data_IF_341211533257
#
_entry.id   IF_341211533257
#
_cell.length_a   1.000
_cell.length_b   1.000
_cell.length_c   1.000
_cell.angle_alpha   90.00
_cell.angle_beta   90.00
_cell.angle_gamma   90.00
#
_symmetry.space_group_name_H-M   'P 1'
#
loop_
_entity.id
_entity.type
_entity.pdbx_description
1 polymer ?
#
# COMPACT_ATOMS: atom_id res chain seq x y z
N UNK A 1 14.60 15.69 50.79
CA UNK A 1 12.72 15.57 50.32
C UNK A 1 12.85 14.44 49.37
N UNK A 2 12.04 13.46 49.96
CA UNK A 2 12.18 11.81 49.26
C UNK A 2 11.15 12.58 48.05
N UNK A 3 11.31 12.17 46.94
CA UNK A 3 10.34 11.79 46.00
C UNK A 3 8.74 10.87 46.35
N UNK A 4 7.97 11.58 45.68
CA UNK A 4 6.61 10.49 45.73
C UNK A 4 6.65 8.98 44.89
N UNK A 5 6.83 8.70 45.54
CA UNK A 5 6.83 7.00 44.92
C UNK A 5 4.70 7.04 44.20
N UNK A 6 5.26 7.14 42.95
CA UNK A 6 3.85 7.03 42.02
C UNK A 6 3.73 5.31 41.94
N UNK A 7 2.91 5.25 42.83
CA UNK A 7 2.53 3.43 41.31
C UNK A 7 2.23 3.72 40.63
N UNK A 8 3.20 2.76 39.78
CA UNK A 8 2.70 2.49 38.54
C UNK A 8 1.05 1.78 38.38
N UNK A 9 0.53 2.76 37.85
CA UNK A 9 -1.14 2.37 38.02
C UNK A 9 -0.93 1.47 36.50
N UNK A 10 -1.01 0.35 36.66
CA UNK A 10 -0.90 -0.28 34.99
C UNK A 10 -1.90 0.02 34.22
N UNK A 11 -1.49 0.19 32.90
CA UNK A 11 -2.21 0.72 32.13
C UNK A 11 -3.24 -0.22 31.62
N UNK A 12 -4.33 -0.65 31.82
CA UNK A 12 -5.14 -1.51 32.32
C UNK A 12 -6.19 -1.09 31.28
N UNK A 13 -5.79 -0.31 30.49
CA UNK A 13 -7.23 -0.02 29.46
C UNK A 13 -6.45 0.60 27.94
N UNK A 14 -5.80 -0.03 27.46
CA UNK A 14 -5.10 0.21 26.19
C UNK A 14 -6.24 -1.09 25.33
N UNK A 15 -7.20 -0.82 24.68
CA UNK A 15 -8.04 -1.60 23.48
C UNK A 15 -7.09 -2.74 22.73
N UNK A 16 -7.30 -3.60 22.73
CA UNK A 16 -6.31 -4.80 21.83
C UNK A 16 -6.50 -3.83 20.34
N UNK A 17 -4.74 -3.20 20.58
CA UNK A 17 -4.46 -2.53 19.02
C UNK A 17 -3.92 -3.66 17.94
N UNK A 18 -4.36 -3.05 16.50
CA UNK A 18 -4.93 -2.16 16.47
C UNK A 18 -6.45 -1.75 16.52
N UNK A 19 -7.23 -0.94 16.94
CA UNK A 19 -8.37 -0.78 16.42
C UNK A 19 -8.26 -0.04 15.08
N UNK A 20 -9.20 -0.14 14.16
CA UNK A 20 -9.67 0.25 12.62
C UNK A 20 -8.86 2.13 12.10
N UNK A 21 -9.09 2.74 13.33
CA UNK A 21 -8.75 3.96 13.26
C UNK A 21 -7.30 4.43 13.22
N UNK A 22 -6.65 3.87 14.10
CA UNK A 22 -5.07 3.23 14.03
C UNK A 22 -3.73 3.07 12.77
N UNK A 23 -4.91 2.24 11.41
CA UNK A 23 -4.85 1.43 10.88
C UNK A 23 -4.90 2.56 9.75
N UNK A 24 -5.81 3.44 9.73
CA UNK A 24 -5.62 4.90 8.86
C UNK A 24 -5.00 5.95 9.17
N UNK A 25 -4.43 6.10 10.45
CA UNK A 25 -3.84 6.97 10.97
C UNK A 25 -2.14 7.13 10.98
N UNK A 26 -1.62 5.80 11.13
CA UNK A 26 -0.62 5.46 11.14
C UNK A 26 0.40 5.40 9.49
N UNK A 27 0.89 5.69 9.33
CA UNK A 27 1.58 5.76 7.79
C UNK A 27 3.00 5.17 8.09
N UNK A 28 3.63 5.34 6.72
CA UNK A 28 4.93 5.00 6.51
C UNK A 28 5.27 5.58 4.71
N UNK A 29 6.97 5.27 4.73
CA UNK A 29 7.54 6.10 3.52
C UNK A 29 8.60 5.42 3.14
N UNK A 30 9.21 5.12 2.27
CA UNK A 30 10.42 4.91 1.36
C UNK A 30 10.69 5.76 0.43
N UNK A 31 11.88 6.23 0.07
CA UNK A 31 12.14 7.07 -0.90
C UNK A 31 13.85 6.00 -1.67
N UNK A 32 13.38 6.47 -2.68
CA UNK A 32 14.92 6.03 -4.17
C UNK A 32 15.90 6.91 -4.06
N UNK A 33 16.12 8.05 -3.40
CA UNK A 33 17.20 8.60 -3.18
C UNK A 33 17.40 9.44 -4.47
N UNK A 34 16.30 9.56 -5.44
CA UNK A 34 15.48 10.81 -6.77
C UNK A 34 14.99 11.70 -6.22
N UNK A 35 14.06 11.61 -5.34
CA UNK A 35 13.23 12.59 -4.69
C UNK A 35 11.35 11.86 -5.55
N UNK A 36 11.90 10.82 -5.68
CA UNK A 36 10.52 9.76 -5.97
C UNK A 36 10.58 8.92 -4.40
N UNK A 37 9.14 8.48 -4.28
CA UNK A 37 8.90 7.39 -3.00
C UNK A 37 7.49 6.97 -3.34
N UNK A 38 7.37 5.81 -2.23
CA UNK A 38 6.15 5.26 -1.95
C UNK A 38 5.58 5.50 -0.33
N UNK A 39 4.87 5.44 -0.69
CA UNK A 39 4.16 5.82 1.28
C UNK A 39 2.74 5.79 1.36
N UNK A 40 1.98 5.28 2.31
CA UNK A 40 0.29 4.95 3.03
C UNK A 40 0.63 4.50 4.29
N UNK A 41 -0.91 4.64 4.15
CA UNK A 41 -1.30 4.20 5.93
C UNK A 41 -1.29 2.47 5.88
N UNK A 42 -0.81 2.03 6.90
CA UNK A 42 -0.74 0.83 7.36
C UNK A 42 -1.99 -0.19 7.19
N UNK A 43 -3.30 0.37 6.84
CA UNK A 43 -4.23 -0.44 5.93
C UNK A 43 -4.14 -0.48 4.81
N UNK A 44 -2.87 0.12 4.06
CA UNK A 44 -3.34 0.18 2.55
C UNK A 44 -4.14 1.22 2.08
N UNK A 45 -5.26 2.39 3.17
CA UNK A 45 -6.22 2.94 2.44
C UNK A 45 -5.50 4.65 2.39
N UNK A 46 -5.64 4.59 0.99
CA UNK A 46 -5.22 5.87 0.40
C UNK A 46 -6.35 6.96 1.32
N UNK A 47 -5.79 7.60 2.53
CA UNK A 47 -6.43 8.72 3.22
C UNK A 47 -5.81 10.29 2.78
N UNK A 48 -4.66 10.37 2.45
CA UNK A 48 -4.00 11.59 1.41
C UNK A 48 -4.11 11.83 0.01
N UNK A 49 -4.06 12.71 -0.43
CA UNK A 49 -3.31 12.40 -2.16
C UNK A 49 -2.29 12.26 -2.24
N UNK A 50 -0.98 12.23 -1.20
CA UNK A 50 0.16 12.07 -1.45
C UNK A 50 0.35 10.25 -1.64
N UNK A 51 -0.56 9.35 -0.73
CA UNK A 51 -0.06 8.28 -0.61
C UNK A 51 -0.21 7.22 -2.14
N UNK A 52 0.56 6.44 -2.54
CA UNK A 52 0.66 6.15 -3.72
C UNK A 52 2.09 5.00 -3.06
N UNK A 53 1.85 3.87 -4.14
CA UNK A 53 3.14 2.58 -4.38
C UNK A 53 4.18 3.21 -5.40
N UNK A 54 4.14 3.96 -6.17
CA UNK A 54 4.70 4.80 -7.23
C UNK A 54 4.56 6.44 -7.20
N UNK A 55 5.23 7.15 -6.46
CA UNK A 55 5.50 8.38 -6.80
C UNK A 55 7.24 8.23 -7.32
N UNK A 56 7.11 9.11 -9.03
CA UNK A 56 8.81 8.75 -9.77
C UNK A 56 9.03 10.25 -10.09
N UNK A 57 9.85 10.07 -9.32
CA UNK A 57 11.03 11.72 -9.25
C UNK A 57 11.53 11.63 -11.14
N UNK A 58 10.72 12.07 -12.41
CA UNK A 58 10.56 12.28 -13.74
C UNK A 58 11.60 13.58 -13.72
N UNK A 59 12.61 13.62 -14.83
CA UNK A 59 13.60 14.46 -15.01
C UNK A 59 12.45 15.79 -15.48
N UNK A 60 13.11 16.87 -15.46
CA UNK A 60 12.19 18.10 -15.82
C UNK A 60 12.26 18.13 -16.87
N UNK A 61 10.64 18.87 -17.11
CA UNK A 61 10.02 19.94 -16.36
C UNK A 61 8.96 18.75 -15.84
N UNK A 62 8.78 17.51 -16.05
CA UNK A 62 7.86 16.59 -15.48
C UNK A 62 7.27 16.39 -13.80
N UNK A 63 8.85 16.48 -13.58
CA UNK A 63 9.06 16.54 -11.93
C UNK A 63 8.41 15.36 -11.34
N UNK A 64 8.28 15.31 -10.17
CA UNK A 64 7.55 14.09 -9.24
C UNK A 64 5.92 13.80 -9.77
N UNK A 65 5.39 12.44 -10.16
CA UNK A 65 4.19 12.06 -10.80
C UNK A 65 4.01 10.57 -10.09
N UNK A 66 2.79 10.81 -9.70
CA UNK A 66 1.95 9.89 -9.23
C UNK A 66 1.54 8.99 -10.48
N UNK A 67 1.79 7.47 -10.35
CA UNK A 67 1.72 6.27 -11.01
C UNK A 67 1.02 5.50 -10.81
N UNK A 68 1.30 4.44 -9.36
CA UNK A 68 0.81 3.23 -8.95
C UNK A 68 0.41 4.11 -7.53
N UNK A 69 -1.30 3.53 -7.48
CA UNK A 69 -1.87 4.40 -6.46
C UNK A 69 -1.61 2.91 -5.34
N UNK A 70 -2.47 1.94 -5.06
CA UNK A 70 -2.50 1.07 -4.54
C UNK A 70 -2.90 -0.57 -5.19
N UNK A 71 -2.40 -1.50 -4.56
CA UNK A 71 -2.66 -3.03 -4.99
C UNK A 71 -3.63 -3.47 -4.16
N UNK A 72 -4.45 -3.54 -4.78
CA UNK A 72 -6.08 -4.40 -3.73
C UNK A 72 -5.65 -6.04 -3.84
N UNK A 73 -5.18 -6.44 -3.04
CA UNK A 73 -5.40 -7.76 -2.81
C UNK A 73 -6.57 -8.97 -2.51
N UNK A 74 -6.79 -9.73 -3.12
CA UNK A 74 -7.46 -10.85 -3.11
C UNK A 74 -7.44 -12.17 -2.84
N UNK A 75 -7.49 -12.82 -2.09
CA UNK A 75 -7.61 -14.45 -1.67
C UNK A 75 -8.49 -15.03 -1.55
N UNK A 76 -7.98 -15.91 -2.52
CA UNK A 76 -9.24 -17.10 -2.40
C UNK A 76 -8.14 -18.74 -2.01
N UNK A 77 -9.04 -19.34 -1.29
CA UNK A 77 -9.13 -20.09 -0.41
C UNK A 77 -9.19 -21.53 -1.34
N UNK A 78 -9.10 -22.79 -1.06
CA UNK A 78 -9.78 -24.20 -1.90
C UNK A 78 -10.50 -24.36 -1.74
N UNK A 79 -11.60 -23.75 -0.18
CA UNK A 79 -12.84 -24.19 -0.09
C UNK A 79 -14.24 -23.48 -1.03
N UNK A 80 -13.03 -22.07 -1.46
CA UNK A 80 -13.80 -21.08 -2.70
C UNK A 80 -14.05 -19.88 -1.60
N UNK A 81 -13.95 -19.43 -0.49
CA UNK A 81 -14.00 -18.44 0.71
C UNK A 81 -13.37 -17.48 0.17
N UNK A 82 -13.45 -15.79 -0.23
CA UNK A 82 -12.80 -14.71 -0.54
C UNK A 82 -12.54 -14.32 0.28
N UNK A 83 -11.17 -13.87 1.29
CA UNK A 83 -10.70 -12.23 1.68
C UNK A 83 -10.01 -11.42 0.68
N UNK A 84 -10.41 -10.04 2.08
CA UNK A 84 -9.87 -8.91 1.15
C UNK A 84 -8.74 -8.17 2.11
N UNK A 85 -7.54 -7.65 1.47
CA UNK A 85 -6.60 -7.66 2.69
C UNK A 85 -6.16 -5.89 2.84
N UNK A 86 -6.80 -5.23 1.96
CA UNK A 86 -6.67 -4.04 1.63
C UNK A 86 -7.85 -3.48 2.19
N UNK A 87 -8.45 -2.19 1.80
CA UNK A 87 -9.50 -1.37 1.79
C UNK A 87 -9.56 -0.26 0.81
N UNK A 88 -10.62 0.73 0.83
CA UNK A 88 -10.86 1.96 0.06
C UNK A 88 -11.61 2.69 0.90
N UNK A 89 -11.45 4.25 0.64
CA UNK A 89 -12.19 5.64 1.59
C UNK A 89 -12.62 6.09 -0.10
N UNK A 90 -13.42 6.04 -0.17
CA UNK A 90 -14.51 7.23 -0.81
C UNK A 90 -14.90 8.59 -0.57
N UNK A 91 -14.49 9.55 -1.46
CA UNK A 91 -15.50 10.72 -0.57
C UNK A 91 -16.85 11.19 -0.25
N UNK A 92 -16.92 11.30 0.82
CA UNK A 92 -18.03 11.54 1.77
C UNK A 92 -18.60 9.96 1.88
N UNK A 93 -17.70 9.16 2.33
CA UNK A 93 -18.01 7.83 3.01
C UNK A 93 -17.15 7.40 3.86
N UNK A 94 -17.13 6.80 4.93
CA UNK A 94 -16.24 5.87 5.83
C UNK A 94 -15.49 4.93 5.54
N UNK A 95 -14.16 4.93 5.51
CA UNK A 95 -13.37 4.11 5.40
C UNK A 95 -13.55 3.09 5.54
N UNK A 96 -13.75 1.78 4.42
CA UNK A 96 -14.24 0.25 4.41
C UNK A 96 -12.61 -0.26 4.40
N UNK A 97 -12.53 -1.50 5.57
CA UNK A 97 -11.23 -1.56 5.68
C UNK A 97 -11.69 -3.24 5.93
N UNK A 98 -11.88 -4.23 4.95
CA UNK A 98 -12.17 -5.33 5.14
C UNK A 98 -10.52 -6.03 5.79
N UNK A 99 -10.04 -5.70 5.16
CA UNK A 99 -8.31 -6.46 5.73
C UNK A 99 -7.84 -5.86 7.07
N UNK A 100 -8.58 -5.15 8.10
CA UNK A 100 -7.90 -4.73 9.60
C UNK A 100 -8.35 -6.43 10.10
N UNK A 101 -9.27 -7.28 9.78
CA UNK A 101 -9.35 -8.13 11.01
C UNK A 101 -8.33 -9.52 10.11
N UNK A 102 -7.54 -9.06 9.01
CA UNK A 102 -6.76 -10.06 8.66
C UNK A 102 -5.25 -9.43 8.76
N UNK A 103 -5.28 -8.15 8.98
CA UNK A 103 -3.77 -8.15 9.46
C UNK A 103 -3.34 -8.42 10.45
N UNK A 104 -2.21 -8.61 11.08
CA UNK A 104 -1.77 -9.69 12.55
C UNK A 104 -0.13 -8.44 12.85
N UNK A 105 0.40 -8.31 11.70
CA UNK A 105 1.51 -7.28 11.86
C UNK A 105 1.83 -6.51 11.21
N UNK A 106 2.25 -5.36 11.48
CA UNK A 106 3.26 -4.51 10.54
C UNK A 106 4.56 -4.12 11.27
N UNK A 107 5.49 -3.99 10.53
CA UNK A 107 6.84 -3.20 11.03
C UNK A 107 7.41 -2.83 10.14
N UNK A 108 8.87 -2.29 10.24
CA UNK A 108 9.61 -1.91 9.44
C UNK A 108 11.08 -3.11 9.45
N UNK A 109 11.32 -3.53 8.76
CA UNK A 109 12.76 -4.40 8.18
C UNK A 109 13.63 -3.88 7.75
N UNK A 110 14.50 -2.94 8.54
CA UNK A 110 15.78 -2.24 8.40
C UNK A 110 15.41 -1.28 7.14
N UNK A 111 13.74 -0.24 7.67
CA UNK A 111 13.29 0.32 7.24
C UNK A 111 11.96 0.47 6.16
N UNK A 112 12.38 -0.88 5.94
CA UNK A 112 11.20 -1.34 4.87
C UNK A 112 10.34 -1.89 5.25
N UNK A 113 8.70 -1.79 4.88
CA UNK A 113 7.08 -1.72 5.69
C UNK A 113 7.23 -3.56 4.91
N UNK A 114 6.81 -4.09 6.23
CA UNK A 114 6.44 -5.54 6.15
C UNK A 114 5.09 -5.50 6.80
N UNK A 115 4.04 -6.13 5.79
CA UNK A 115 2.27 -6.80 6.39
C UNK A 115 2.71 -7.94 6.40
N UNK A 116 2.63 -8.77 7.92
CA UNK A 116 1.97 -10.28 7.68
C UNK A 116 0.84 -10.35 7.99
N UNK A 117 -0.26 -10.89 7.34
CA UNK A 117 -1.34 -11.46 7.12
C UNK A 117 -2.42 -12.62 7.61
N UNK A 118 -3.25 -12.82 8.12
CA UNK A 118 -3.60 -14.76 8.30
C UNK A 118 -5.16 -14.03 7.98
N UNK A 119 -5.42 -15.06 7.21
CA UNK A 119 -6.53 -15.57 6.73
C UNK A 119 -7.14 -16.65 6.42
N UNK A 120 -8.09 -17.43 6.88
CA UNK A 120 -8.46 -19.07 6.83
C UNK A 120 -7.68 -19.88 7.15
N UNK A 121 -6.37 -19.96 7.89
CA UNK A 121 -5.21 -20.53 8.34
C UNK A 121 -4.49 -20.08 7.21
N UNK A 122 -3.91 -19.38 6.28
CA UNK A 122 -3.25 -19.35 5.43
C UNK A 122 -2.22 -17.75 6.21
N UNK A 123 -1.14 -18.29 5.83
CA UNK A 123 -0.03 -16.59 6.61
C UNK A 123 0.67 -16.12 5.17
N UNK A 124 -0.06 -14.59 4.85
CA UNK A 124 0.61 -14.18 4.03
C UNK A 124 1.35 -12.96 4.48
N UNK A 125 2.87 -12.41 3.86
CA UNK A 125 3.66 -11.41 3.90
C UNK A 125 3.88 -10.47 2.54
N UNK A 126 3.63 -9.14 3.08
CA UNK A 126 3.63 -8.43 1.75
C UNK A 126 4.83 -7.20 2.37
N UNK A 127 6.19 -7.20 1.64
CA UNK A 127 6.75 -6.50 1.63
C UNK A 127 6.58 -5.26 0.20
N UNK A 128 6.77 -4.08 0.47
CA UNK A 128 7.47 -3.16 -0.33
C UNK A 128 8.80 -2.24 -0.17
N UNK A 129 9.57 -1.91 -1.36
CA UNK A 129 10.76 -1.65 -1.43
C UNK A 129 11.00 -0.80 -2.44
N UNK A 130 11.37 0.33 -2.57
CA UNK A 130 11.66 1.34 -3.80
C UNK A 130 13.22 0.55 -4.37
N UNK A 131 13.76 0.39 -5.29
CA UNK A 131 14.87 0.42 -6.03
C UNK A 131 15.92 1.99 -5.57
N UNK A 132 17.13 1.54 -5.14
CA UNK A 132 17.92 2.89 -5.13
C UNK A 132 18.46 2.89 -6.52
N UNK A 133 17.99 4.44 -6.49
CA UNK A 133 18.49 5.27 -7.86
C UNK A 133 17.23 4.74 -9.01
N UNK A 134 16.10 4.31 -8.68
CA UNK A 134 15.25 3.65 -9.56
C UNK A 134 14.01 4.22 -9.43
N UNK A 135 13.41 4.54 -10.54
CA UNK A 135 12.16 4.96 -10.18
C UNK A 135 11.47 3.22 -10.45
N UNK A 136 10.88 2.26 -9.40
CA UNK A 136 10.64 1.08 -9.94
C UNK A 136 10.43 0.91 -8.18
N UNK A 137 9.29 0.67 -7.96
CA UNK A 137 8.61 -0.32 -6.72
C UNK A 137 8.52 -1.67 -6.94
N UNK A 138 8.98 -2.69 -5.67
CA UNK A 138 8.83 -3.87 -5.57
C UNK A 138 7.63 -4.08 -4.91
N UNK A 139 6.73 -4.44 -5.15
CA UNK A 139 5.61 -5.60 -4.15
C UNK A 139 5.67 -6.78 -4.08
N UNK A 140 6.03 -7.20 -2.95
CA UNK A 140 6.62 -8.59 -3.01
C UNK A 140 5.48 -9.52 -1.87
N UNK A 141 4.97 -10.52 -2.74
CA UNK A 141 3.98 -11.23 -1.61
C UNK A 141 4.73 -12.62 -1.56
N UNK A 142 4.78 -13.16 -0.16
CA UNK A 142 5.09 -14.67 0.46
C UNK A 142 4.04 -15.38 1.00
N UNK A 143 3.68 -16.51 0.36
CA UNK A 143 2.94 -17.70 1.44
C UNK A 143 4.39 -18.22 2.60
N UNK A 144 3.72 -17.35 3.77
CA UNK A 144 4.49 -17.81 4.96
C UNK A 144 4.24 -19.22 5.88
N UNK A 145 2.88 -19.27 5.35
CA UNK A 145 1.87 -20.68 6.32
C UNK A 145 0.89 -21.13 6.05
N UNK A 146 0.57 -22.25 6.10
CA UNK A 146 -1.07 -23.12 5.32
C UNK A 146 -1.08 -23.91 4.46
N UNK A 147 -1.75 -24.87 4.57
CA UNK A 147 -1.75 -26.02 3.75
C UNK A 147 -2.33 -25.74 2.11
N UNK A 148 -1.96 -26.52 1.44
CA UNK A 148 -2.40 -26.07 -0.18
C UNK A 148 -2.31 -24.99 -0.84
N UNK A 149 -3.50 -24.92 -1.78
CA UNK A 149 -2.99 -23.22 -2.55
C UNK A 149 -3.86 -22.56 -2.36
N UNK A 150 -2.97 -21.23 -2.11
CA UNK A 150 -3.76 -20.08 -2.33
C UNK A 150 -3.73 -19.09 -3.61
N UNK A 151 -5.18 -18.61 -3.78
CA UNK A 151 -4.66 -17.78 -4.81
C UNK A 151 -5.39 -16.55 -4.27
N UNK A 152 -4.51 -15.68 -4.96
CA UNK A 152 -3.77 -14.03 -4.76
C UNK A 152 -4.02 -13.27 -6.18
N UNK A 153 -5.60 -12.45 -6.26
CA UNK A 153 -5.40 -11.97 -7.45
C UNK A 153 -5.10 -9.78 -6.64
N UNK A 154 -4.70 -9.32 -7.78
CA UNK A 154 -4.26 -8.41 -7.69
C UNK A 154 -4.93 -7.15 -8.76
N UNK A 155 -5.11 -6.35 -7.47
CA UNK A 155 -6.22 -5.39 -8.48
C UNK A 155 -5.05 -4.08 -8.75
N UNK A 156 -4.09 -3.22 -9.44
CA UNK A 156 -3.44 -2.47 -8.99
C UNK A 156 -4.45 -1.44 -9.13
N UNK A 157 -4.38 -0.04 -8.86
CA UNK A 157 -4.51 1.25 -9.43
C UNK A 157 -3.99 1.95 -10.08
N UNK A 158 -3.43 2.26 -11.33
CA UNK A 158 -2.82 3.52 -11.99
C UNK A 158 -3.45 4.50 -11.95
N UNK A 159 -2.97 5.48 -11.81
CA UNK A 159 -3.24 7.26 -12.13
C UNK A 159 -2.09 8.12 -12.04
N UNK A 160 -1.46 8.28 -13.55
CA UNK A 160 -1.13 9.08 -14.00
C UNK A 160 -1.17 10.71 -14.28
N UNK A 161 -0.64 11.68 -13.02
CA UNK A 161 -0.48 12.86 -12.90
C UNK A 161 0.58 13.64 -12.20
N UNK A 162 0.44 15.14 -12.14
CA UNK A 162 1.44 15.77 -11.17
C UNK A 162 1.19 16.07 -9.91
N UNK A 163 2.44 15.54 -8.79
CA UNK A 163 2.42 15.02 -7.59
C UNK A 163 1.45 16.12 -7.15
N UNK A 164 1.25 17.47 -6.96
CA UNK A 164 0.67 18.31 -6.57
C UNK A 164 -1.17 18.50 -6.81
N UNK A 165 -1.34 17.79 -8.14
CA UNK A 165 -2.49 18.19 -8.61
C UNK A 165 -3.56 17.55 -7.93
N UNK A 166 -4.82 18.06 -8.20
CA UNK A 166 -5.72 17.29 -7.22
C UNK A 166 -6.24 16.21 -7.73
N UNK A 167 -6.75 15.30 -6.77
CA UNK A 167 -6.73 14.26 -6.75
C UNK A 167 -8.01 13.86 -7.87
N UNK A 168 -9.11 15.12 -8.07
CA UNK A 168 -10.00 15.01 -9.17
C UNK A 168 -9.83 15.43 -10.28
N UNK A 169 -8.65 15.19 -10.69
CA UNK A 169 -8.35 16.25 -11.87
C UNK A 169 -7.89 15.21 -13.03
N UNK A 170 -8.92 15.30 -13.65
CA UNK A 170 -9.50 14.46 -14.52
C UNK A 170 -7.92 13.76 -15.47
N UNK A 171 -8.03 12.74 -15.96
CA UNK A 171 -6.88 11.89 -16.62
C UNK A 171 -6.51 12.84 -18.27
N UNK A 172 -5.41 13.41 -18.28
CA UNK A 172 -5.15 13.89 -19.73
C UNK A 172 -5.36 12.88 -21.12
N UNK A 173 -5.84 12.00 -21.15
CA UNK A 173 -6.44 11.21 -21.99
C UNK A 173 -6.69 9.43 -21.46
N UNK A 174 -7.04 8.62 -22.11
CA UNK A 174 -6.91 7.65 -21.77
C UNK A 174 -5.75 6.74 -21.88
N UNK A 175 -5.23 5.87 -20.90
CA UNK A 175 -3.69 5.06 -21.57
C UNK A 175 -4.37 3.62 -21.92
N UNK A 176 -3.27 3.19 -22.62
CA UNK A 176 -3.56 2.22 -23.61
C UNK A 176 -3.12 1.16 -22.41
N UNK A 177 -3.28 -0.34 -22.39
CA UNK A 177 -2.60 -1.51 -21.96
C UNK A 177 -2.77 -2.56 -22.79
N UNK A 178 -1.20 -3.06 -22.45
CA UNK A 178 -0.78 -4.05 -23.66
C UNK A 178 0.10 -4.90 -22.10
N UNK A 179 -0.98 -6.54 -22.80
CA UNK A 179 -0.62 -7.79 -21.58
C UNK A 179 0.20 -8.45 -22.83
N UNK A 180 1.64 -8.96 -22.62
CA UNK A 180 2.20 -10.22 -22.85
C UNK A 180 2.79 -10.74 -21.98
N UNK A 181 2.66 -12.26 -21.94
CA UNK A 181 2.74 -13.43 -20.94
C UNK A 181 2.21 -12.34 -19.38
N UNK A 182 3.52 -12.76 -18.68
CA UNK A 182 3.58 -12.10 -17.46
C UNK A 182 3.90 -10.55 -17.31
N UNK A 183 4.03 -9.78 -18.20
CA UNK A 183 4.14 -8.16 -18.63
C UNK A 183 3.31 -7.19 -18.78
N UNK A 184 2.76 -6.76 -18.01
CA UNK A 184 1.66 -5.58 -18.24
C UNK A 184 2.46 -4.26 -18.44
N UNK A 185 2.29 -3.46 -19.58
CA UNK A 185 2.21 -2.06 -19.49
C UNK A 185 1.42 -1.57 -19.68
N UNK A 186 1.47 -0.42 -18.96
CA UNK A 186 0.75 0.92 -18.89
C UNK A 186 1.05 2.21 -19.53
N UNK A 187 0.78 2.89 -20.84
CA UNK A 187 1.29 3.98 -21.19
C UNK A 187 -0.22 5.06 -21.53
N UNK A 188 0.34 6.02 -20.65
CA UNK A 188 -0.53 7.25 -20.71
C UNK A 188 -0.04 8.37 -21.81
N UNK A 189 -1.17 9.27 -22.82
CA UNK A 189 -0.32 10.54 -23.14
C UNK A 189 0.41 11.55 -22.05
N UNK A 190 -0.05 11.21 -20.99
CA UNK A 190 1.22 12.42 -20.15
C UNK A 190 1.08 10.87 -18.40
N UNK A 191 2.49 11.63 -17.85
CA UNK A 191 3.61 12.13 -18.80
C UNK A 191 4.04 11.40 -20.28
N UNK A 192 3.85 12.12 -21.17
CA UNK A 192 4.59 10.95 -22.45
C UNK A 192 5.42 10.17 -22.47
N UNK A 193 5.92 9.32 -21.73
CA UNK A 193 6.94 8.30 -21.25
C UNK A 193 7.13 7.73 -22.25
N UNK A 194 7.99 6.91 -23.13
CA UNK A 194 8.32 6.03 -24.52
C UNK A 194 7.69 4.95 -23.42
N UNK A 195 7.33 3.65 -23.93
CA UNK A 195 6.84 2.32 -23.60
C UNK A 195 8.28 1.90 -23.75
N UNK A 196 8.45 0.94 -22.60
CA UNK A 196 9.32 0.00 -21.97
C UNK A 196 9.61 -0.87 -23.18
#
# INVERSE_FOLDING_TARGET
MPWPEREAQAETDIPPEPAPESLLTREWLISNGLGGYASGTISGVPTRRYHGLLVSALPAPVGRTFMLGQIEEVLRLPDGTIHRLGGEQKAGQPANIPGAGHLREFRLEWGLPLWTYEAGGFRLEKRVFLGHLQNTVHVMYRLAGGDGHLRLELHPTMHFRPHDAPVSTPLGGPYSMNAVEHRYEFCSPWPNLPSL
#
